data_IF_782333794383
#
_entry.id   IF_782333794383
#
_cell.length_a   1.000
_cell.length_b   1.000
_cell.length_c   1.000
_cell.angle_alpha   90.00
_cell.angle_beta   90.00
_cell.angle_gamma   90.00
#
_symmetry.space_group_name_H-M   'P 1'
#
loop_
_entity.id
_entity.type
_entity.pdbx_description
1 polymer ?
#
# COMPACT_ATOMS: atom_id res chain seq x y z
N UNK A 1 3.47 28.49 76.83
CA UNK A 1 4.26 28.44 75.83
C UNK A 1 4.21 27.13 74.81
N UNK A 2 3.60 27.21 73.89
CA UNK A 2 3.36 26.23 72.29
C UNK A 2 3.25 24.94 72.57
N UNK A 3 2.38 24.13 72.16
CA UNK A 3 2.06 22.67 72.12
C UNK A 3 2.41 22.31 70.46
N UNK A 4 3.35 21.48 70.25
CA UNK A 4 3.75 21.72 69.06
C UNK A 4 2.79 20.23 68.73
N UNK A 5 2.01 19.87 67.76
CA UNK A 5 1.50 18.70 67.15
C UNK A 5 2.44 18.77 65.92
N UNK A 6 2.93 17.10 66.30
CA UNK A 6 3.71 16.54 64.80
C UNK A 6 2.29 16.08 63.93
N UNK A 7 2.77 16.17 62.62
CA UNK A 7 1.89 15.88 61.58
C UNK A 7 2.74 15.08 60.61
N UNK A 8 2.15 13.46 60.99
CA UNK A 8 3.08 12.27 59.96
C UNK A 8 2.30 12.79 58.88
N UNK A 9 2.77 13.13 57.89
CA UNK A 9 2.19 12.87 56.01
C UNK A 9 2.77 11.67 55.62
N UNK A 10 1.59 10.72 55.58
CA UNK A 10 1.85 9.37 54.66
C UNK A 10 1.36 9.77 52.85
N UNK A 11 2.88 9.86 52.73
CA UNK A 11 3.22 9.58 51.42
C UNK A 11 2.85 8.19 51.06
N UNK A 12 1.21 8.51 49.92
CA UNK A 12 1.06 7.35 48.98
C UNK A 12 1.89 7.48 47.54
N UNK A 13 2.91 6.31 47.44
CA UNK A 13 3.43 5.99 46.78
C UNK A 13 2.46 5.34 45.35
N UNK A 14 1.85 6.27 44.37
CA UNK A 14 1.49 5.78 43.69
C UNK A 14 2.61 4.78 42.47
N UNK A 15 2.49 3.60 42.13
CA UNK A 15 3.18 2.89 41.38
C UNK A 15 2.61 3.03 40.05
N UNK A 16 3.08 3.84 39.30
CA UNK A 16 2.74 4.06 38.08
C UNK A 16 3.33 2.71 37.23
N UNK A 17 2.05 2.04 37.33
CA UNK A 17 2.65 1.05 36.34
C UNK A 17 2.59 1.53 34.81
N UNK A 18 4.03 1.88 34.25
CA UNK A 18 4.20 2.21 32.86
C UNK A 18 3.71 1.18 31.71
N UNK A 19 2.80 1.54 30.77
CA UNK A 19 2.49 0.74 29.76
C UNK A 19 3.44 0.16 29.23
N UNK A 20 3.67 -1.38 29.28
CA UNK A 20 4.60 -1.87 28.44
C UNK A 20 4.69 -1.48 27.39
N UNK A 21 5.00 -0.61 27.06
CA UNK A 21 5.46 -0.21 25.06
C UNK A 21 6.29 -1.48 24.28
N UNK A 22 5.64 -1.84 23.27
CA UNK A 22 5.97 -2.85 22.39
C UNK A 22 7.26 -2.05 22.01
N UNK A 23 8.09 -2.44 22.52
CA UNK A 23 9.50 -1.74 21.89
C UNK A 23 10.22 -3.22 21.17
N UNK A 24 9.55 -2.96 19.82
CA UNK A 24 10.07 -3.47 18.49
C UNK A 24 9.90 -2.29 17.94
N UNK A 25 11.09 -1.83 17.48
CA UNK A 25 10.81 -1.05 16.49
C UNK A 25 10.60 -1.19 15.30
N UNK A 26 9.58 -0.61 14.17
CA UNK A 26 9.29 -0.78 13.03
C UNK A 26 10.27 -1.14 11.92
N UNK A 27 9.99 -2.38 11.60
CA UNK A 27 10.92 -2.47 10.49
C UNK A 27 11.12 -1.70 9.19
N UNK A 28 12.76 -1.29 9.22
CA UNK A 28 13.35 -0.48 8.06
C UNK A 28 12.60 -0.67 7.17
N UNK A 29 12.63 0.21 6.03
CA UNK A 29 11.85 0.50 4.65
C UNK A 29 13.31 0.11 4.16
N UNK A 30 13.16 -1.25 3.31
CA UNK A 30 13.99 -1.57 2.28
C UNK A 30 14.82 -0.89 1.24
N UNK A 31 15.78 -0.55 1.47
CA UNK A 31 16.69 0.38 0.24
C UNK A 31 15.70 0.26 -1.21
N UNK A 32 15.91 1.15 -2.23
CA UNK A 32 15.40 0.63 -3.32
C UNK A 32 16.26 -0.27 -4.18
N UNK A 33 15.75 -1.25 -4.88
CA UNK A 33 16.11 -2.24 -5.30
C UNK A 33 16.04 -2.70 -7.20
N UNK A 34 17.08 -2.86 -7.96
CA UNK A 34 16.64 -3.22 -9.07
C UNK A 34 16.46 -2.73 -9.99
N UNK A 35 16.21 -2.00 -11.49
CA UNK A 35 15.83 -1.24 -11.96
C UNK A 35 15.21 -0.13 -11.18
N UNK A 36 14.38 -0.11 -10.70
CA UNK A 36 13.60 0.87 -9.82
C UNK A 36 14.47 1.98 -9.47
N UNK A 37 15.99 1.49 -9.21
CA UNK A 37 17.11 2.35 -8.64
C UNK A 37 17.60 2.98 -9.67
N UNK A 38 17.84 2.50 -10.47
CA UNK A 38 18.69 3.17 -11.96
C UNK A 38 17.43 3.73 -12.91
N UNK A 39 16.69 3.93 -13.00
CA UNK A 39 15.90 4.73 -13.42
C UNK A 39 15.41 5.84 -12.76
N UNK A 40 15.53 5.65 -10.92
CA UNK A 40 15.18 7.05 -9.94
C UNK A 40 16.56 7.90 -10.32
N UNK A 41 17.33 7.25 -10.22
CA UNK A 41 18.52 8.00 -10.49
C UNK A 41 18.79 9.35 -12.03
N UNK A 42 17.74 8.62 -12.74
CA UNK A 42 17.77 9.71 -13.81
C UNK A 42 16.94 10.94 -13.88
N UNK A 43 17.10 12.26 -14.23
CA UNK A 43 16.75 12.79 -14.13
C UNK A 43 14.99 13.32 -13.86
N UNK A 44 14.54 13.59 -13.08
CA UNK A 44 12.70 13.66 -12.53
C UNK A 44 12.08 15.02 -13.00
N UNK A 45 13.19 16.21 -13.56
CA UNK A 45 12.60 17.66 -14.04
C UNK A 45 12.48 17.38 -15.37
N UNK A 46 11.35 18.46 -15.65
CA UNK A 46 10.61 18.73 -16.66
C UNK A 46 12.46 18.65 -18.02
N UNK A 47 12.05 18.40 -19.04
CA UNK A 47 13.08 18.41 -20.10
C UNK A 47 12.53 19.22 -20.95
N UNK A 48 12.83 20.29 -21.94
CA UNK A 48 12.37 21.01 -22.57
C UNK A 48 12.40 20.80 -23.80
N UNK A 49 13.22 19.47 -24.36
CA UNK A 49 12.93 19.21 -25.55
C UNK A 49 11.45 18.49 -25.78
N UNK A 50 11.23 17.69 -24.81
CA UNK A 50 10.20 17.07 -24.76
C UNK A 50 8.70 17.85 -23.82
N UNK A 51 8.62 19.15 -23.65
CA UNK A 51 7.86 19.77 -22.99
C UNK A 51 6.05 19.81 -23.08
N UNK A 52 5.82 19.32 -24.29
CA UNK A 52 4.51 19.37 -25.04
C UNK A 52 4.05 17.81 -23.76
N UNK A 53 4.21 16.85 -23.59
CA UNK A 53 4.25 16.12 -22.62
C UNK A 53 3.54 16.41 -21.31
N UNK A 54 4.18 17.54 -20.83
CA UNK A 54 4.18 17.82 -19.61
C UNK A 54 2.51 18.70 -19.64
N UNK A 55 1.58 18.89 -20.70
CA UNK A 55 0.39 19.37 -20.58
C UNK A 55 -0.59 18.17 -20.66
N UNK A 56 0.04 16.98 -20.44
CA UNK A 56 -0.77 15.57 -20.78
C UNK A 56 -1.21 15.42 -19.61
N UNK A 57 -2.51 15.44 -18.86
CA UNK A 57 -2.51 14.74 -17.67
C UNK A 57 -3.99 13.63 -18.05
N UNK A 58 -3.96 13.05 -17.30
CA UNK A 58 -5.12 11.59 -17.03
C UNK A 58 -6.62 11.99 -18.11
N UNK A 59 -7.05 11.88 -19.01
CA UNK A 59 -8.23 12.14 -19.23
C UNK A 59 -9.53 12.19 -18.76
N UNK A 60 -9.73 13.62 -18.42
CA UNK A 60 -11.54 13.32 -17.80
C UNK A 60 -12.59 12.09 -18.34
N UNK A 61 -12.43 12.20 -19.72
CA UNK A 61 -13.54 10.96 -20.52
C UNK A 61 -13.21 9.26 -20.09
N UNK A 62 -11.80 9.34 -19.15
CA UNK A 62 -11.96 8.29 -19.14
C UNK A 62 -11.62 7.84 -17.40
N UNK A 63 -12.07 8.99 -16.76
CA UNK A 63 -12.02 8.81 -15.62
C UNK A 63 -13.44 8.09 -14.32
N UNK A 64 -13.63 6.70 -14.33
CA UNK A 64 -14.52 6.35 -13.30
C UNK A 64 -15.18 7.31 -12.24
N UNK A 65 -16.05 7.68 -12.70
CA UNK A 65 -17.06 8.25 -10.94
C UNK A 65 -16.52 7.44 -9.81
N UNK A 66 -16.54 6.16 -9.61
CA UNK A 66 -16.91 5.68 -8.23
C UNK A 66 -14.97 5.68 -8.11
N UNK A 67 -14.22 5.63 -9.16
CA UNK A 67 -12.60 5.95 -8.66
C UNK A 67 -13.08 7.40 -7.82
N UNK A 68 -13.70 8.44 -7.70
CA UNK A 68 -13.75 9.94 -7.50
C UNK A 68 -14.53 9.44 -6.22
N UNK A 69 -15.91 8.61 -6.18
CA UNK A 69 -16.69 8.76 -4.61
C UNK A 69 -15.47 7.51 -3.60
N UNK A 70 -14.71 6.23 -4.08
CA UNK A 70 -13.84 6.05 -3.07
C UNK A 70 -12.97 7.07 -2.94
N UNK A 71 -12.67 8.34 -2.86
CA UNK A 71 -11.91 9.18 -2.34
C UNK A 71 -12.59 9.89 -1.89
N UNK A 72 -13.74 10.03 -1.07
CA UNK A 72 -15.03 10.81 -0.49
C UNK A 72 -15.05 9.85 0.68
N UNK A 73 -14.91 8.83 0.69
CA UNK A 73 -14.75 7.94 2.11
C UNK A 73 -13.72 8.50 3.76
N UNK A 74 -14.60 8.40 4.84
CA UNK A 74 -13.03 8.20 5.80
C UNK A 74 -12.08 7.49 6.10
N UNK A 75 -11.13 7.81 6.38
CA UNK A 75 -10.44 6.68 6.56
C UNK A 75 -10.53 6.35 8.02
N UNK A 76 -9.86 5.20 8.52
CA UNK A 76 -10.07 4.39 9.64
C UNK A 76 -9.14 4.77 11.08
N UNK A 77 -7.41 4.55 10.28
CA UNK A 77 -6.68 4.45 11.12
C UNK A 77 -5.83 5.51 10.86
N UNK A 78 -5.40 6.30 9.58
CA UNK A 78 -4.85 7.17 9.21
C UNK A 78 -5.74 8.71 9.30
N UNK A 79 -4.73 9.74 10.13
CA UNK A 79 -5.34 10.59 10.51
C UNK A 79 -5.49 11.80 9.36
N UNK A 80 -6.40 12.81 9.31
CA UNK A 80 -5.89 13.70 8.35
C UNK A 80 -4.96 14.27 8.33
N UNK A 81 -4.50 14.66 9.75
CA UNK A 81 -3.11 15.85 9.46
C UNK A 81 -1.73 14.64 9.16
N UNK A 82 -1.62 13.36 9.00
CA UNK A 82 -0.78 12.78 8.29
C UNK A 82 -1.07 12.31 6.92
N UNK A 83 -2.35 12.29 6.63
CA UNK A 83 -3.12 11.94 5.56
C UNK A 83 -2.03 13.59 4.56
N UNK A 84 -2.73 14.56 5.31
CA UNK A 84 -1.83 15.74 4.46
C UNK A 84 -0.47 15.77 4.19
N UNK A 85 0.38 14.84 4.67
CA UNK A 85 1.71 14.64 3.93
C UNK A 85 1.82 13.73 3.30
N UNK A 86 1.53 13.02 2.71
CA UNK A 86 1.41 11.84 1.78
C UNK A 86 1.51 12.41 0.62
N UNK A 87 1.17 13.89 0.02
CA UNK A 87 1.51 14.11 -1.29
C UNK A 87 2.96 14.78 -1.76
N UNK A 88 2.92 14.62 -0.32
CA UNK A 88 4.51 15.58 0.09
C UNK A 88 5.94 14.39 -0.06
N UNK A 89 5.79 13.51 -0.03
CA UNK A 89 6.56 12.06 0.34
C UNK A 89 7.08 11.67 -0.96
N UNK A 90 6.29 11.76 -1.73
CA UNK A 90 6.79 11.66 -3.47
C UNK A 90 5.82 12.07 -4.36
N UNK A 91 6.36 12.61 -5.66
CA UNK A 91 5.73 13.37 -6.61
C UNK A 91 6.31 11.93 -7.67
N UNK A 92 5.65 11.68 -8.85
CA UNK A 92 5.59 11.66 -10.29
C UNK A 92 6.83 12.45 -10.64
N UNK A 93 7.66 11.58 -11.77
CA UNK A 93 8.31 12.60 -12.33
C UNK A 93 7.62 13.25 -13.26
N UNK A 94 8.23 14.43 -13.97
CA UNK A 94 7.18 15.06 -14.95
C UNK A 94 7.31 14.17 -16.22
N UNK A 95 6.62 14.20 -16.84
CA UNK A 95 6.12 13.33 -18.01
C UNK A 95 7.19 14.03 -18.69
N UNK A 96 7.75 14.64 -19.48
CA UNK A 96 8.98 15.26 -20.47
C UNK A 96 10.13 14.89 -19.79
N UNK A 97 10.15 14.14 -18.93
CA UNK A 97 11.60 13.91 -18.10
C UNK A 97 12.55 13.13 -18.53
N UNK A 98 13.84 12.70 -18.23
CA UNK A 98 14.74 11.64 -18.76
C UNK A 98 14.05 10.16 -17.93
N UNK A 99 13.62 10.36 -17.07
CA UNK A 99 13.34 9.38 -15.78
C UNK A 99 11.85 8.60 -16.74
N UNK A 100 11.07 9.46 -16.95
CA UNK A 100 9.87 9.09 -17.66
C UNK A 100 10.39 8.42 -19.08
N UNK A 101 11.07 9.21 -19.75
CA UNK A 101 11.36 8.81 -21.06
C UNK A 101 12.35 7.19 -21.18
N UNK A 102 13.02 7.27 -20.02
CA UNK A 102 13.62 5.89 -20.01
C UNK A 102 12.70 4.36 -19.26
N UNK A 103 11.38 5.16 -18.50
CA UNK A 103 10.22 4.00 -17.73
C UNK A 103 9.42 3.63 -19.02
N UNK A 104 9.36 4.33 -19.91
CA UNK A 104 8.64 3.93 -21.10
C UNK A 104 8.85 3.38 -22.23
N UNK A 105 10.30 3.32 -22.12
CA UNK A 105 11.48 1.99 -22.85
C UNK A 105 11.36 1.04 -22.48
N UNK A 106 11.58 0.95 -21.01
CA UNK A 106 11.43 -0.24 -20.51
C UNK A 106 9.98 -0.75 -20.53
N UNK A 107 8.65 -0.42 -20.71
CA UNK A 107 7.41 -0.63 -20.97
C UNK A 107 7.11 -1.67 -22.21
N UNK A 108 7.93 -0.42 -23.15
CA UNK A 108 8.07 -1.01 -24.60
C UNK A 108 9.26 -2.29 -24.65
N UNK A 109 9.93 -2.81 -24.27
CA UNK A 109 10.81 -3.73 -24.22
C UNK A 109 9.86 -4.88 -23.41
N UNK A 110 9.81 -4.84 -22.27
CA UNK A 110 8.60 -5.58 -21.87
C UNK A 110 7.24 -6.38 -22.47
N UNK A 111 6.26 -5.48 -23.48
CA UNK A 111 5.77 -5.54 -24.31
C UNK A 111 5.98 -6.60 -25.28
N UNK A 112 6.99 -6.00 -26.14
CA UNK A 112 7.58 -6.66 -26.96
C UNK A 112 8.67 -8.18 -26.24
N UNK A 113 8.88 -8.47 -25.14
CA UNK A 113 9.33 -9.53 -24.72
C UNK A 113 8.95 -10.34 -23.60
N UNK A 114 7.59 -10.13 -23.01
CA UNK A 114 6.57 -11.15 -22.48
C UNK A 114 5.93 -12.07 -22.89
N UNK A 115 5.95 -13.47 -22.23
CA UNK A 115 5.75 -14.66 -22.62
C UNK A 115 4.47 -14.52 -22.34
N UNK A 116 3.54 -15.84 -22.66
CA UNK A 116 2.46 -16.08 -22.57
C UNK A 116 2.21 -16.41 -21.14
N UNK A 117 2.89 -17.10 -20.46
CA UNK A 117 2.51 -17.46 -19.02
C UNK A 117 3.00 -16.05 -18.01
N UNK A 118 3.87 -15.05 -18.21
CA UNK A 118 4.03 -13.95 -17.67
C UNK A 118 2.52 -13.34 -17.70
N UNK A 119 1.81 -13.26 -18.74
CA UNK A 119 0.47 -12.42 -19.39
C UNK A 119 -0.25 -12.91 -18.48
N UNK A 120 -0.61 -14.48 -18.24
CA UNK A 120 -1.68 -15.20 -17.82
C UNK A 120 -1.51 -14.94 -16.30
N UNK A 121 -0.11 -14.95 -15.76
CA UNK A 121 -0.13 -14.62 -14.41
C UNK A 121 -0.31 -13.09 -13.79
N UNK A 122 -0.13 -12.22 -15.11
CA UNK A 122 0.00 -10.69 -14.52
C UNK A 122 -1.75 -10.57 -14.07
N UNK A 123 -2.43 -11.09 -15.52
CA UNK A 123 -3.65 -10.85 -15.39
C UNK A 123 -4.54 -11.94 -14.40
N UNK A 124 -4.19 -12.77 -14.04
CA UNK A 124 -4.24 -13.06 -12.23
C UNK A 124 -4.22 -12.50 -11.42
N UNK A 125 -2.98 -11.94 -11.50
CA UNK A 125 -2.50 -11.04 -10.43
C UNK A 125 -3.87 -9.46 -10.07
N UNK A 126 -4.05 -9.06 -11.82
CA UNK A 126 -4.68 -7.88 -11.84
C UNK A 126 -6.21 -8.06 -11.46
N UNK A 127 -6.68 -9.11 -11.17
CA UNK A 127 -8.03 -9.58 -10.60
C UNK A 127 -7.96 -10.09 -8.95
N UNK A 128 -6.66 -9.70 -8.14
CA UNK A 128 -6.78 -9.85 -7.04
C UNK A 128 -7.28 -8.07 -6.27
N UNK A 129 -7.47 -8.12 -5.42
CA UNK A 129 -7.63 -6.95 -4.69
C UNK A 129 -9.14 -7.18 -4.01
N UNK A 130 -9.03 -6.39 -2.71
CA UNK A 130 -10.22 -6.29 -1.99
C UNK A 130 -10.71 -5.04 -1.73
N UNK A 131 -12.28 -4.93 -1.67
CA UNK A 131 -12.91 -3.47 -1.35
C UNK A 131 -13.44 -3.69 -0.08
N UNK A 132 -13.13 -2.11 0.59
CA UNK A 132 -14.20 -2.19 2.04
C UNK A 132 -15.72 -2.04 1.76
N UNK A 133 -16.18 -2.00 0.68
CA UNK A 133 -17.81 -1.54 0.23
C UNK A 133 -18.42 -2.70 0.28
N UNK A 134 -17.70 -4.16 0.20
CA UNK A 134 -18.34 -5.47 0.03
C UNK A 134 -18.70 -6.10 1.41
N UNK A 135 -19.54 -5.26 1.80
CA UNK A 135 -19.85 -5.91 3.49
C UNK A 135 -21.19 -6.67 3.20
N UNK A 136 -22.00 -7.19 2.83
CA UNK A 136 -23.31 -8.01 2.81
C UNK A 136 -22.63 -9.80 2.50
N UNK A 137 -23.12 -10.13 3.62
CA UNK A 137 -23.06 -11.20 3.41
C UNK A 137 -23.48 -12.32 1.95
N UNK A 138 -24.53 -12.19 1.83
CA UNK A 138 -25.13 -12.72 0.53
C UNK A 138 -24.37 -12.07 -1.18
N UNK A 139 -23.60 -11.34 -0.71
CA UNK A 139 -23.59 -10.66 -2.07
C UNK A 139 -22.61 -11.73 -2.58
N UNK A 140 -22.80 -11.76 -4.23
CA UNK A 140 -21.61 -13.37 -4.79
C UNK A 140 -19.96 -12.89 -4.53
N UNK A 141 -19.63 -11.23 -4.16
CA UNK A 141 -18.25 -11.47 -4.02
C UNK A 141 -17.97 -11.74 -2.48
N UNK A 142 -18.60 -11.98 -1.68
CA UNK A 142 -17.95 -11.19 -0.61
C UNK A 142 -17.21 -12.19 -0.07
N UNK A 143 -17.34 -13.92 -0.17
CA UNK A 143 -16.27 -14.65 0.34
C UNK A 143 -15.22 -14.81 -0.43
N UNK A 144 -14.97 -14.27 -1.87
CA UNK A 144 -13.80 -13.76 -2.75
C UNK A 144 -12.76 -12.41 -2.13
N UNK A 145 -13.90 -11.40 -1.65
CA UNK A 145 -13.36 -10.30 -1.40
C UNK A 145 -12.13 -10.47 0.00
N UNK A 146 -13.05 -11.79 0.87
CA UNK A 146 -12.31 -11.66 1.89
C UNK A 146 -10.96 -12.80 2.26
N UNK A 147 -11.11 -13.58 1.01
CA UNK A 147 -10.21 -14.58 1.20
C UNK A 147 -8.84 -13.56 0.32
N UNK A 148 -8.96 -12.67 -0.72
CA UNK A 148 -8.15 -11.80 -1.27
C UNK A 148 -7.10 -10.96 -0.51
N UNK A 149 -7.75 -10.92 0.94
CA UNK A 149 -7.41 -9.89 2.03
C UNK A 149 -6.11 -10.70 2.31
N UNK A 150 -5.95 -11.95 2.36
CA UNK A 150 -5.19 -12.72 2.46
C UNK A 150 -3.97 -13.31 1.33
N UNK A 151 -3.89 -12.97 0.32
CA UNK A 151 -2.99 -13.31 -0.63
C UNK A 151 -0.97 -12.64 -0.97
N UNK A 152 -1.22 -11.83 0.44
CA UNK A 152 0.29 -11.71 0.44
C UNK A 152 0.83 -12.60 1.42
N UNK A 153 -0.05 -12.57 2.21
CA UNK A 153 -0.16 -14.20 3.09
C UNK A 153 0.43 -15.71 2.88
N UNK A 154 0.06 -15.66 1.69
CA UNK A 154 -0.39 -17.06 0.82
C UNK A 154 0.76 -18.43 1.11
N UNK A 155 1.97 -18.03 0.84
CA UNK A 155 3.12 -18.29 1.56
C UNK A 155 3.23 -18.67 2.56
N UNK A 156 2.51 -18.74 3.79
CA UNK A 156 2.35 -19.09 5.41
C UNK A 156 1.86 -20.29 5.23
N UNK A 157 1.17 -20.64 4.39
CA UNK A 157 0.15 -22.41 4.34
C UNK A 157 -1.20 -21.87 4.48
N UNK A 158 -2.21 -23.01 4.06
CA UNK A 158 -3.43 -23.44 4.06
C UNK A 158 -4.48 -23.17 5.50
N UNK A 159 -3.07 -23.35 6.23
CA UNK A 159 -3.98 -23.88 7.65
C UNK A 159 -4.64 -22.20 8.35
N UNK A 160 -4.51 -20.65 7.23
CA UNK A 160 -5.37 -19.89 8.17
C UNK A 160 -6.29 -19.28 6.36
N UNK A 161 -7.45 -18.71 7.27
CA UNK A 161 -8.36 -18.36 6.17
C UNK A 161 -9.06 -16.86 7.65
N UNK A 162 -9.81 -16.45 6.81
CA UNK A 162 -10.23 -15.46 7.22
C UNK A 162 -11.58 -15.41 8.24
N UNK A 163 -12.20 -17.14 8.19
CA UNK A 163 -13.28 -17.23 9.23
C UNK A 163 -12.59 -17.59 10.52
N UNK A 164 -11.46 -18.43 10.25
CA UNK A 164 -10.58 -18.94 11.56
C UNK A 164 -9.57 -17.67 12.25
N UNK A 165 -9.51 -16.50 11.50
CA UNK A 165 -8.62 -15.38 11.64
C UNK A 165 -9.59 -13.92 11.68
N UNK A 166 -10.44 -14.17 12.20
CA UNK A 166 -11.28 -12.92 12.64
C UNK A 166 -10.65 -11.76 12.84
N UNK A 167 -9.60 -11.54 13.66
CA UNK A 167 -8.89 -10.11 13.99
C UNK A 167 -8.08 -9.53 13.42
N UNK A 168 -7.36 -10.73 12.67
CA UNK A 168 -6.29 -10.22 11.91
C UNK A 168 -7.43 -9.72 10.23
N UNK A 169 -8.76 -10.68 10.01
CA UNK A 169 -9.60 -10.42 9.47
C UNK A 169 -10.06 -8.73 9.19
N UNK A 170 -10.46 -8.35 10.34
CA UNK A 170 -10.59 -7.35 10.73
C UNK A 170 -9.91 -5.97 10.73
N UNK A 171 -8.67 -6.31 11.08
CA UNK A 171 -7.56 -5.52 10.96
C UNK A 171 -7.25 -5.18 9.50
N UNK A 172 -7.13 -6.43 8.76
CA UNK A 172 -7.21 -5.76 7.34
C UNK A 172 -8.20 -5.78 6.68
N UNK A 173 -9.57 -5.54 6.60
CA UNK A 173 -10.50 -4.40 6.39
C UNK A 173 -10.55 -3.13 6.59
N UNK A 174 -9.87 -3.40 7.83
CA UNK A 174 -9.42 -1.80 8.34
C UNK A 174 -8.67 -0.93 7.67
N UNK A 175 -7.51 -1.45 7.18
CA UNK A 175 -6.34 -1.11 6.39
C UNK A 175 -6.74 -1.28 5.45
N UNK A 176 -7.28 -2.03 4.48
CA UNK A 176 -7.83 -1.38 2.67
C UNK A 176 -8.76 -0.28 2.76
N UNK A 177 -9.17 -0.18 3.45
CA UNK A 177 -10.65 1.27 3.37
C UNK A 177 -9.29 2.39 3.67
N UNK A 178 -8.17 2.63 4.24
CA UNK A 178 -7.44 3.57 4.32
C UNK A 178 -6.29 3.33 3.22
N UNK A 179 -6.52 2.31 2.24
CA UNK A 179 -5.31 1.91 1.57
C UNK A 179 -6.18 2.59 0.24
N UNK A 180 -7.56 2.23 -0.18
CA UNK A 180 -8.52 3.07 -1.19
C UNK A 180 -8.48 4.10 -1.39
N UNK A 181 -9.07 4.44 0.15
CA UNK A 181 -8.91 6.28 0.19
C UNK A 181 -7.82 6.90 -0.14
N UNK A 182 -6.58 6.69 0.34
CA UNK A 182 -5.10 6.88 0.06
C UNK A 182 -4.95 7.26 -1.29
N UNK A 183 -5.09 5.36 -1.83
CA UNK A 183 -5.16 5.42 -3.39
C UNK A 183 -5.05 6.70 -4.53
N UNK A 184 -7.58 6.71 -3.83
CA UNK A 184 -7.82 7.42 -4.78
C UNK A 184 -7.54 9.03 -4.56
N UNK A 185 -7.34 9.23 -3.57
CA UNK A 185 -6.75 10.48 -3.43
C UNK A 185 -5.68 11.40 -3.56
N UNK A 186 -4.63 10.13 -3.65
CA UNK A 186 -3.37 10.58 -4.87
C UNK A 186 -3.81 10.96 -5.89
N UNK A 187 -4.56 9.78 -6.71
CA UNK A 187 -4.71 9.73 -8.36
C UNK A 187 -5.75 11.30 -8.74
N UNK A 188 -6.18 11.72 -7.29
CA UNK A 188 -7.20 13.00 -7.74
C UNK A 188 -6.07 14.02 -7.64
N UNK A 189 -4.85 14.31 -7.05
CA UNK A 189 -4.23 15.08 -6.67
C UNK A 189 -2.57 15.43 -7.97
N UNK A 190 -2.67 13.89 -8.12
CA UNK A 190 -1.37 14.39 -9.17
C UNK A 190 -2.37 13.63 -10.44
N UNK A 191 -3.34 13.39 -10.49
CA UNK A 191 -4.19 12.78 -12.14
C UNK A 191 -2.85 12.82 -13.32
N UNK A 192 -1.96 12.02 -12.73
CA UNK A 192 -0.62 11.16 -13.72
C UNK A 192 -1.46 10.50 -15.33
N UNK A 193 -0.81 10.50 -16.38
CA UNK A 193 -1.91 10.11 -17.25
C UNK A 193 -1.24 9.31 -17.81
N UNK A 194 -1.57 7.81 -17.58
CA UNK A 194 -0.81 6.24 -17.84
C UNK A 194 0.00 6.50 -19.27
N UNK A 195 0.85 5.31 -19.23
CA UNK A 195 1.88 5.02 -19.77
C UNK A 195 1.89 5.43 -21.55
N UNK A 196 0.10 4.28 -22.03
CA UNK A 196 -0.41 4.55 -23.01
C UNK A 196 -0.81 6.26 -23.44
N UNK A 197 -0.87 6.68 -22.47
CA UNK A 197 -1.29 8.22 -23.02
C UNK A 197 -0.14 9.06 -23.70
N UNK A 198 0.65 8.69 -22.90
CA UNK A 198 2.16 9.25 -23.71
C UNK A 198 3.24 8.54 -24.25
N UNK A 199 3.00 7.23 -24.71
CA UNK A 199 3.40 6.49 -25.52
C UNK A 199 2.87 5.98 -26.65
N UNK A 200 2.38 6.39 -27.96
CA UNK A 200 1.40 6.08 -29.28
C UNK A 200 1.96 4.42 -29.01
N UNK A 201 2.91 4.08 -29.25
CA UNK A 201 3.78 2.24 -29.57
C UNK A 201 2.67 1.67 -28.18
N UNK A 202 2.70 1.94 -27.48
CA UNK A 202 2.33 1.16 -26.02
C UNK A 202 1.23 0.63 -25.88
N UNK A 203 0.67 -0.86 -26.34
CA UNK A 203 -0.25 -1.52 -26.72
C UNK A 203 -0.62 -2.12 -25.06
N UNK A 204 -1.20 -1.85 -24.11
CA UNK A 204 -1.58 -2.46 -22.66
C UNK A 204 -2.61 -3.35 -22.87
N UNK A 205 -2.17 -4.42 -21.95
CA UNK A 205 -3.50 -5.42 -21.69
C UNK A 205 -4.66 -5.00 -21.57
N UNK A 206 -4.78 -4.02 -20.72
CA UNK A 206 -5.71 -3.58 -19.56
C UNK A 206 -5.93 -1.95 -20.12
N UNK A 207 -6.80 -1.21 -19.91
CA UNK A 207 -6.95 -0.09 -19.37
C UNK A 207 -7.81 0.15 -18.24
N UNK A 208 -6.91 1.51 -17.43
CA UNK A 208 -7.93 0.90 -16.16
C UNK A 208 -8.18 3.04 -16.25
N UNK A 209 -9.80 2.83 -15.72
CA UNK A 209 -10.03 4.03 -15.10
C UNK A 209 -9.89 5.15 -14.56
N UNK A 210 -8.61 5.32 -13.87
CA UNK A 210 -8.37 6.12 -13.10
C UNK A 210 -6.59 6.16 -13.38
N UNK A 211 -6.16 8.09 -12.77
CA UNK A 211 -4.77 8.48 -12.90
C UNK A 211 -3.77 7.00 -12.44
N UNK A 212 -2.85 7.21 -13.15
CA UNK A 212 -1.59 6.41 -12.88
C UNK A 212 -0.89 6.70 -11.14
N UNK A 213 -0.33 8.12 -10.99
CA UNK A 213 0.16 7.78 -9.78
C UNK A 213 -0.62 7.78 -8.21
N UNK A 214 -0.21 6.87 -7.15
CA UNK A 214 0.58 6.18 -7.33
C UNK A 214 -0.03 4.50 -7.72
N UNK A 215 0.42 3.99 -8.02
CA UNK A 215 -0.04 2.42 -7.88
C UNK A 215 -0.63 2.09 -6.79
N UNK A 216 -2.42 1.30 -7.39
CA UNK A 216 -2.75 0.91 -5.90
C UNK A 216 -2.70 -0.33 -5.92
N UNK A 217 -2.59 -1.13 -7.00
CA UNK A 217 -1.95 -2.70 -6.27
C UNK A 217 -0.84 -2.51 -5.77
N UNK A 218 0.23 -1.82 -6.17
CA UNK A 218 1.26 -1.78 -5.23
C UNK A 218 1.29 -1.31 -3.89
N UNK A 219 0.39 -0.37 -3.90
CA UNK A 219 0.28 0.09 -2.09
C UNK A 219 -0.48 -0.68 -1.54
N UNK A 220 -1.46 -1.27 -2.11
CA UNK A 220 -1.81 -2.50 -1.51
C UNK A 220 -1.21 -3.74 -0.98
N UNK A 221 -0.44 -4.20 -1.83
CA UNK A 221 0.69 -5.24 -1.84
C UNK A 221 1.60 -4.80 -0.91
N UNK A 222 2.20 -3.90 -0.87
CA UNK A 222 3.39 -3.74 0.32
C UNK A 222 2.59 -3.22 1.40
N UNK A 223 1.70 -2.24 1.71
CA UNK A 223 1.01 -2.08 2.94
C UNK A 223 1.26 -3.39 3.63
N UNK A 224 0.26 -4.36 2.90
CA UNK A 224 0.20 -5.62 3.40
C UNK A 224 1.41 -6.65 3.67
N UNK A 225 2.12 -6.36 2.57
CA UNK A 225 3.41 -7.23 3.41
C UNK A 225 4.31 -6.65 4.49
N UNK A 226 4.27 -5.34 4.91
CA UNK A 226 5.06 -4.43 5.59
C UNK A 226 4.06 -4.93 6.93
N UNK A 227 2.78 -4.76 7.15
CA UNK A 227 1.65 -5.29 7.85
C UNK A 227 2.20 -6.34 8.29
N UNK A 228 1.98 -8.16 7.64
CA UNK A 228 2.24 -9.37 7.85
C UNK A 228 3.48 -9.77 8.27
N UNK A 229 4.47 -8.46 7.57
CA UNK A 229 6.07 -8.73 8.34
C UNK A 229 6.01 -7.92 10.23
N UNK A 230 5.03 -7.58 10.27
CA UNK A 230 4.82 -6.86 11.55
C UNK A 230 4.33 -7.80 12.55
N UNK A 231 3.24 -9.11 11.82
CA UNK A 231 2.97 -9.82 12.16
C UNK A 231 3.44 -11.58 12.40
N UNK A 232 4.18 -11.60 11.18
CA UNK A 232 5.05 -12.66 11.16
C UNK A 232 6.12 -12.06 10.78
N UNK A 233 7.35 -11.92 11.85
CA UNK A 233 8.38 -11.34 11.13
C UNK A 233 9.31 -12.20 10.17
N UNK A 234 9.43 -13.22 10.42
CA UNK A 234 10.31 -14.83 9.52
C UNK A 234 9.97 -14.97 8.55
N UNK A 235 8.35 -14.17 7.93
CA UNK A 235 8.35 -14.83 6.79
C UNK A 235 8.19 -13.23 5.85
N UNK A 236 9.03 -12.11 6.27
CA UNK A 236 8.88 -11.14 5.74
C UNK A 236 9.65 -10.84 4.17
N UNK A 237 10.78 -11.74 3.97
CA UNK A 237 11.41 -11.86 2.86
C UNK A 237 10.41 -12.42 1.78
N UNK A 238 9.37 -13.06 2.31
CA UNK A 238 8.19 -13.88 0.99
C UNK A 238 7.26 -13.21 0.91
N UNK A 239 7.12 -12.28 2.30
CA UNK A 239 5.82 -11.40 1.47
C UNK A 239 6.07 -10.35 0.93
N UNK A 240 7.45 -9.76 0.78
CA UNK A 240 8.28 -8.65 0.29
C UNK A 240 8.18 -9.12 -1.07
N UNK A 241 8.60 -10.22 -1.31
CA UNK A 241 9.12 -10.98 -2.83
C UNK A 241 7.67 -10.71 -3.36
N UNK A 242 6.36 -11.23 -2.50
CA UNK A 242 4.97 -11.39 -3.44
C UNK A 242 4.78 -9.66 -3.62
N UNK A 243 4.67 -9.08 -2.88
CA UNK A 243 4.36 -7.56 -3.29
C UNK A 243 5.14 -6.97 -4.19
N UNK A 244 6.55 -7.43 -4.56
CA UNK A 244 7.30 -7.16 -5.66
C UNK A 244 6.92 -7.84 -6.82
N UNK A 245 6.56 -9.13 -6.94
CA UNK A 245 5.23 -9.97 -8.64
C UNK A 245 4.33 -9.24 -8.46
N UNK A 246 3.50 -8.44 -7.05
CA UNK A 246 2.22 -7.13 -7.83
C UNK A 246 2.74 -6.61 -8.28
N UNK A 247 3.81 -5.61 -8.02
CA UNK A 247 4.42 -4.27 -8.99
C UNK A 247 4.73 -4.57 -10.00
N UNK A 248 5.70 -5.69 -10.22
CA UNK A 248 5.70 -5.83 -11.44
C UNK A 248 4.81 -5.91 -12.64
N UNK A 249 3.78 -7.04 -12.18
CA UNK A 249 2.83 -7.30 -12.94
C UNK A 249 1.99 -6.16 -13.49
N UNK A 250 1.87 -4.90 -13.08
CA UNK A 250 1.66 -4.11 -13.34
C UNK A 250 2.35 -3.08 -14.45
N UNK A 251 3.73 -3.12 -14.81
CA UNK A 251 4.73 -2.53 -15.40
C UNK A 251 4.72 -3.49 -16.63
N UNK A 252 4.49 -4.98 -16.31
CA UNK A 252 3.67 -5.77 -17.57
C UNK A 252 2.91 -6.17 -18.49
N UNK A 253 1.35 -5.72 -17.74
CA UNK A 253 0.15 -4.91 -18.23
C UNK A 253 0.40 -3.57 -18.83
N UNK A 254 1.61 -2.90 -18.71
CA UNK A 254 2.21 -1.80 -19.63
C UNK A 254 0.91 -0.72 -18.85
N UNK A 255 0.66 -0.89 -17.67
CA UNK A 255 -0.41 0.21 -17.13
C UNK A 255 0.25 1.30 -15.84
N UNK A 256 1.33 1.06 -15.32
CA UNK A 256 2.15 1.49 -14.65
C UNK A 256 3.29 2.01 -14.74
N UNK A 257 3.91 3.25 -14.85
CA UNK A 257 5.82 3.10 -14.44
C UNK A 257 6.34 2.70 -12.86
N UNK A 258 7.48 2.33 -13.60
CA UNK A 258 7.94 2.03 -12.40
C UNK A 258 8.34 3.22 -11.49
N UNK A 259 8.28 3.84 -11.08
CA UNK A 259 8.18 5.55 -10.67
C UNK A 259 6.84 5.15 -9.73
N UNK A 260 5.54 4.76 -10.07
CA UNK A 260 4.66 4.95 -10.07
C UNK A 260 4.75 3.81 -8.77
N UNK A 261 4.97 2.16 -8.89
CA UNK A 261 5.53 1.18 -8.27
C UNK A 261 5.91 1.59 -6.84
N UNK A 262 7.44 2.43 -7.56
CA UNK A 262 8.13 2.57 -5.89
C UNK A 262 7.77 3.72 -5.08
N UNK A 263 6.61 4.88 -5.92
CA UNK A 263 5.93 5.89 -4.79
C UNK A 263 5.43 4.99 -4.03
N UNK A 264 4.46 3.88 -4.50
CA UNK A 264 3.12 2.99 -3.88
C UNK A 264 4.50 2.34 -2.72
N UNK A 265 5.21 2.17 -2.38
CA UNK A 265 6.05 1.23 -1.58
C UNK A 265 6.65 1.86 -0.66
N UNK A 266 6.92 3.43 -0.89
CA UNK A 266 7.16 4.19 0.07
C UNK A 266 5.96 4.88 0.62
N UNK A 267 4.82 5.00 -0.01
CA UNK A 267 3.53 5.24 0.66
C UNK A 267 3.10 4.52 1.59
N UNK A 268 3.39 3.01 1.10
CA UNK A 268 2.78 2.20 2.20
C UNK A 268 3.39 2.04 3.51
N UNK A 269 5.02 1.97 3.18
CA UNK A 269 5.44 1.67 4.73
C UNK A 269 5.12 3.50 5.41
N UNK A 270 5.01 4.23 5.14
CA UNK A 270 4.31 5.52 5.73
C UNK A 270 2.77 5.49 6.67
N UNK A 271 2.06 5.15 5.49
CA UNK A 271 0.87 4.36 5.89
C UNK A 271 1.03 3.86 7.16
N UNK A 272 1.61 2.60 7.31
CA UNK A 272 2.01 1.56 8.37
C UNK A 272 2.75 2.48 9.58
N UNK A 273 3.26 3.14 9.44
CA UNK A 273 4.13 4.07 10.10
C UNK A 273 3.30 4.83 10.76
N UNK A 274 2.44 5.91 10.46
CA UNK A 274 0.95 6.31 10.29
C UNK A 274 0.22 5.68 11.63
N UNK A 275 -0.13 4.93 10.85
CA UNK A 275 -0.90 3.44 11.80
C UNK A 275 -0.80 3.42 13.32
N UNK A 276 0.78 3.04 13.30
CA UNK A 276 1.60 3.12 14.83
C UNK A 276 1.23 4.12 15.60
N UNK A 277 1.05 5.22 15.47
CA UNK A 277 0.49 6.36 15.86
C UNK A 277 -0.50 6.56 16.75
N UNK A 278 -1.84 5.61 15.93
CA UNK A 278 -3.37 5.62 16.01
C UNK A 278 -3.11 4.29 17.68
N UNK A 279 -4.05 4.49 18.41
CA UNK A 279 -4.25 3.38 19.45
C UNK A 279 -5.17 2.41 19.37
N UNK A 280 -5.85 3.01 18.13
CA UNK A 280 -6.82 1.49 17.83
C UNK A 280 -6.43 0.16 17.09
N UNK A 281 -5.55 0.87 16.09
CA UNK A 281 -4.51 0.08 15.61
C UNK A 281 -3.71 -0.65 15.97
N UNK A 282 -3.31 0.32 17.07
CA UNK A 282 -1.82 -0.72 17.48
C UNK A 282 -2.96 -1.60 18.56
N UNK A 283 -4.15 -1.59 19.04
CA UNK A 283 -4.88 -2.67 19.61
C UNK A 283 -5.49 -3.75 18.81
N UNK A 284 -5.67 -3.39 17.74
CA UNK A 284 -5.91 -4.63 16.52
C UNK A 284 -4.83 -5.55 15.76
N UNK A 285 -4.06 -4.51 16.22
CA UNK A 285 -2.23 -5.37 15.39
C UNK A 285 -1.86 -6.27 16.75
N UNK A 286 -1.95 -5.72 17.83
CA UNK A 286 -2.22 -7.26 18.94
C UNK A 286 -2.70 -7.86 18.75
N UNK A 287 -4.14 -7.78 18.74
CA UNK A 287 -5.01 -8.67 18.35
C UNK A 287 -4.21 -9.96 17.17
N UNK A 288 -3.91 -9.73 16.17
CA UNK A 288 -3.80 -9.72 15.49
C UNK A 288 -2.50 -10.89 15.56
N UNK A 289 -1.48 -10.33 15.96
CA UNK A 289 -0.50 -10.96 16.48
C UNK A 289 -0.81 -12.07 17.31
N UNK A 290 -1.56 -11.76 18.57
CA UNK A 290 -1.65 -12.66 19.40
C UNK A 290 -2.76 -13.87 19.13
N UNK A 291 -3.63 -13.66 18.04
CA UNK A 291 -3.96 -14.65 17.29
C UNK A 291 -3.51 -15.53 16.73
N UNK A 292 -2.35 -15.09 15.50
CA UNK A 292 -1.29 -15.48 14.66
C UNK A 292 -0.52 -16.74 15.73
N UNK A 293 0.21 -16.21 16.45
CA UNK A 293 0.79 -16.90 17.66
C UNK A 293 0.06 -17.77 17.99
N UNK A 294 -1.44 -17.82 18.90
CA UNK A 294 -1.99 -19.11 19.04
C UNK A 294 -2.00 -19.79 18.36
N UNK A 295 -2.84 -19.79 17.32
CA UNK A 295 -2.73 -20.96 16.24
C UNK A 295 -1.67 -21.66 15.43
N UNK A 296 -0.61 -21.01 15.32
CA UNK A 296 0.80 -21.36 14.97
C UNK A 296 1.56 -22.85 15.85
N UNK A 297 0.28 -23.28 17.03
CA UNK A 297 0.71 -24.66 17.21
C UNK A 297 0.67 -25.77 15.98
N UNK A 298 2.01 -26.43 16.37
CA UNK A 298 1.88 -27.70 15.06
C UNK A 298 2.10 -27.57 13.90
N UNK A 299 3.35 -26.52 13.51
CA UNK A 299 4.48 -26.61 12.55
C UNK A 299 5.95 -26.85 12.92
#
# INVERSE_FOLDING_TARGET
MKSIRILIAAAIYLISTAPSGFSQPLHSLEPVSRYYKTYGELSGHPNPERAWMDTITFPWLEYSPNAITNSLVRTVYLKPEDEAKLPGLSHPPANSSDQTRAELDHLLSLQNSRTKEQIARAEYIANIGSWFNILNPTDPDYEENRKQLFYIAESVGDWYNYKNFPATTQLLLNCIQDIRVTEFRLKWVFKRARPYHLEPKLQPLTRIKSPSFASGHSLWSFTEAFLFSEIIPEKRAAFIEKADEVRWSRELLGIHYPSDNEAARVIAWHLLKYWMNNPQFVTDLKKAKAEWKSLKRDL
#
